data_IF_216303401329
#
_entry.id   IF_216303401329
#
_cell.length_a   1.000
_cell.length_b   1.000
_cell.length_c   1.000
_cell.angle_alpha   90.00
_cell.angle_beta   90.00
_cell.angle_gamma   90.00
#
_symmetry.space_group_name_H-M   'P 1'
#
loop_
_entity.id
_entity.type
_entity.pdbx_description
1 polymer ?
#
# COMPACT_ATOMS: atom_id res chain seq x y z
N UNK A 1 20.69 14.67 6.62
CA UNK A 1 20.07 13.86 8.08
C UNK A 1 19.80 14.95 8.95
N UNK A 2 21.04 16.01 9.34
CA UNK A 2 20.39 16.35 10.81
C UNK A 2 18.97 17.74 9.99
N UNK A 3 19.91 18.11 8.83
CA UNK A 3 18.62 19.03 8.28
C UNK A 3 16.88 18.44 8.20
N UNK A 4 17.20 17.25 7.06
CA UNK A 4 15.67 16.89 7.08
C UNK A 4 14.88 16.43 8.46
N UNK A 5 15.40 16.45 9.67
CA UNK A 5 14.71 16.12 10.77
C UNK A 5 14.07 17.39 10.83
N UNK A 6 14.74 19.37 10.74
CA UNK A 6 13.99 20.13 11.29
C UNK A 6 12.89 20.72 10.18
N UNK A 7 13.22 20.38 8.81
CA UNK A 7 12.29 20.37 7.68
C UNK A 7 11.60 19.09 6.58
N UNK A 8 11.01 18.43 7.40
CA UNK A 8 10.65 16.87 6.73
C UNK A 8 10.11 17.55 5.31
N UNK A 9 10.26 16.93 4.03
CA UNK A 9 9.19 17.18 2.98
C UNK A 9 7.72 16.96 3.39
N UNK A 10 7.41 18.12 2.90
CA UNK A 10 5.77 18.32 3.51
C UNK A 10 4.93 16.77 2.63
N UNK A 11 6.06 16.45 1.23
CA UNK A 11 4.67 15.38 0.65
C UNK A 11 5.93 14.39 0.60
N UNK A 12 5.67 13.37 0.97
CA UNK A 12 6.23 11.67 1.10
C UNK A 12 5.80 11.11 -0.41
N UNK A 13 5.84 10.40 -1.14
CA UNK A 13 5.48 10.17 -2.52
C UNK A 13 5.19 8.92 -2.23
N UNK A 14 6.67 7.97 -1.67
CA UNK A 14 6.15 6.67 -1.55
C UNK A 14 5.24 6.30 -0.31
N UNK A 15 5.17 7.20 0.53
CA UNK A 15 3.59 6.88 1.56
C UNK A 15 2.09 7.04 1.13
N UNK A 16 2.27 8.02 0.60
CA UNK A 16 1.10 7.88 -0.80
C UNK A 16 0.82 6.88 -1.09
N UNK A 17 1.49 6.03 -1.84
CA UNK A 17 1.86 5.37 -3.09
C UNK A 17 1.18 4.22 -2.00
N UNK A 18 2.22 3.74 -1.50
CA UNK A 18 1.55 2.64 -0.07
C UNK A 18 0.73 2.59 0.51
N UNK A 19 -0.18 3.58 0.67
CA UNK A 19 -1.24 4.05 1.72
C UNK A 19 -2.29 4.07 0.67
N UNK A 20 -2.27 4.30 -0.86
CA UNK A 20 -3.77 3.86 -1.40
C UNK A 20 -3.68 2.46 -2.28
N UNK A 21 -2.36 1.71 -2.10
CA UNK A 21 -2.33 0.26 -2.46
C UNK A 21 -2.61 -0.21 -1.04
N UNK A 22 -2.66 -0.56 0.46
CA UNK A 22 -3.22 -0.97 1.42
C UNK A 22 -4.91 -0.85 1.13
N UNK A 23 -5.06 0.57 1.23
CA UNK A 23 -6.64 0.77 0.85
C UNK A 23 -6.76 -0.05 -0.18
N UNK A 24 -6.83 -0.13 -0.87
CA UNK A 24 -6.95 -0.78 -1.92
C UNK A 24 -7.46 -1.82 -1.67
N UNK A 25 -6.32 -3.05 -1.44
CA UNK A 25 -6.00 -4.20 -0.93
C UNK A 25 -7.08 -4.78 0.12
N UNK A 26 -7.20 -3.57 0.83
CA UNK A 26 -8.44 -4.42 2.38
C UNK A 26 -9.40 -4.22 1.81
N UNK A 27 -9.99 -2.75 1.22
CA UNK A 27 -11.40 -2.72 0.46
C UNK A 27 -11.49 -4.07 -0.58
N UNK A 28 -10.73 -3.79 -1.42
CA UNK A 28 -10.47 -4.83 -2.57
C UNK A 28 -11.12 -6.19 -2.22
N UNK A 29 -10.46 -6.71 -1.01
CA UNK A 29 -10.45 -8.35 -0.19
C UNK A 29 -12.01 -8.41 0.32
N UNK A 30 -12.49 -7.20 1.04
CA UNK A 30 -13.78 -7.24 1.66
C UNK A 30 -14.98 -7.21 0.77
N UNK A 31 -14.82 -6.50 -0.58
CA UNK A 31 -16.11 -6.21 -1.43
C UNK A 31 -16.38 -7.02 -2.65
N UNK A 32 -14.82 -7.43 -3.52
CA UNK A 32 -15.03 -8.18 -4.22
C UNK A 32 -14.93 -10.02 -4.10
N UNK A 33 -15.97 -10.08 -4.85
CA UNK A 33 -16.17 -12.04 -4.71
C UNK A 33 -15.38 -12.65 -5.64
N UNK A 34 -13.84 -12.45 -5.26
CA UNK A 34 -12.76 -13.75 -6.01
C UNK A 34 -12.77 -14.91 -4.86
N UNK A 35 -13.29 -15.54 -3.78
CA UNK A 35 -13.58 -16.59 -2.96
C UNK A 35 -12.42 -16.63 -2.07
N UNK A 36 -13.11 -16.97 -0.98
CA UNK A 36 -12.63 -16.51 0.77
C UNK A 36 -11.13 -16.52 1.08
N UNK A 37 -10.55 -17.45 -0.23
CA UNK A 37 -9.17 -17.82 0.16
C UNK A 37 -8.01 -16.75 -0.37
N UNK A 38 -8.47 -16.20 -1.61
CA UNK A 38 -8.02 -14.88 -1.88
C UNK A 38 -8.13 -13.43 -1.45
N UNK A 39 -9.56 -13.53 -1.01
CA UNK A 39 -10.13 -12.50 -0.18
C UNK A 39 -9.67 -11.89 1.42
N UNK A 40 -8.94 -13.36 1.68
CA UNK A 40 -8.39 -13.36 3.57
C UNK A 40 -6.79 -12.51 2.79
N UNK A 41 -6.36 -13.98 1.95
CA UNK A 41 -4.84 -13.60 1.21
C UNK A 41 -4.70 -11.86 0.86
N UNK A 42 -5.16 -11.39 0.21
CA UNK A 42 -5.37 -9.70 -0.52
C UNK A 42 -5.91 -8.96 0.84
N UNK A 43 -6.42 -9.05 2.12
CA UNK A 43 -6.60 -8.82 3.22
C UNK A 43 -5.33 -8.70 3.97
N UNK A 44 -4.96 -9.93 4.82
CA UNK A 44 -3.30 -9.81 5.06
C UNK A 44 -2.50 -9.27 4.49
N UNK A 45 -2.36 -9.09 2.93
CA UNK A 45 -1.15 -8.32 2.16
C UNK A 45 -1.51 -6.79 2.36
N UNK A 46 -2.77 -6.44 2.13
CA UNK A 46 -3.06 -4.95 2.56
C UNK A 46 -2.93 -4.26 3.75
N UNK A 47 -3.20 -5.29 4.86
CA UNK A 47 -2.67 -4.58 6.29
C UNK A 47 -1.27 -4.82 6.83
N UNK A 48 -0.22 -5.65 6.11
CA UNK A 48 1.28 -5.98 6.30
C UNK A 48 1.60 -4.61 5.30
N UNK A 49 1.34 -4.22 4.58
CA UNK A 49 1.45 -2.96 3.47
C UNK A 49 1.61 -1.38 4.62
N UNK A 50 0.09 -1.81 5.19
CA UNK A 50 -0.53 -0.55 6.15
C UNK A 50 0.72 -0.39 7.12
N UNK A 51 0.83 -1.35 7.65
CA UNK A 51 1.76 -1.59 9.26
C UNK A 51 3.23 -1.14 8.90
N UNK A 52 3.45 -1.85 7.53
CA UNK A 52 5.00 -1.63 6.96
C UNK A 52 5.01 0.21 6.36
N UNK A 53 3.58 0.38 6.62
CA UNK A 53 4.18 1.91 6.04
C UNK A 53 4.05 3.07 6.94
N UNK A 54 3.25 2.43 8.07
CA UNK A 54 3.17 3.66 9.41
C UNK A 54 3.86 3.52 10.44
N UNK A 55 4.86 1.75 10.78
CA UNK A 55 5.11 2.05 11.51
C UNK A 55 6.77 2.61 11.46
N UNK A 56 7.47 2.54 10.52
CA UNK A 56 8.92 3.44 10.37
C UNK A 56 8.71 4.60 11.14
N UNK A 57 9.54 4.43 12.09
CA UNK A 57 9.61 6.19 12.86
C UNK A 57 10.02 7.50 11.92
N UNK A 58 10.27 7.72 10.79
CA UNK A 58 10.56 8.33 10.30
C UNK A 58 9.41 8.52 9.06
N UNK A 59 8.21 7.97 9.12
CA UNK A 59 6.90 7.83 8.32
C UNK A 59 5.79 8.10 9.11
N UNK A 60 5.99 7.84 10.65
CA UNK A 60 4.72 8.30 11.16
C UNK A 60 4.26 10.09 11.45
N UNK A 61 5.19 10.79 11.39
CA UNK A 61 4.83 12.40 10.70
C UNK A 61 4.26 12.10 9.19
N UNK A 62 4.30 11.41 8.65
CA UNK A 62 3.55 11.52 7.53
C UNK A 62 2.40 10.20 7.77
N UNK A 63 1.79 9.77 8.97
CA UNK A 63 0.61 9.10 9.01
C UNK A 63 -0.62 9.89 8.32
N UNK A 64 -1.07 11.34 8.70
CA UNK A 64 -2.40 11.54 7.78
C UNK A 64 -2.28 10.89 6.35
N UNK A 65 -1.28 11.39 5.91
CA UNK A 65 -0.94 11.18 4.54
C UNK A 65 -1.51 9.92 4.04
N UNK A 66 -0.79 8.44 4.91
CA UNK A 66 -0.86 7.56 4.61
C UNK A 66 -2.71 6.99 4.71
N UNK A 67 -2.99 7.64 5.33
CA UNK A 67 -4.77 7.06 6.30
C UNK A 67 -5.40 7.90 5.26
N UNK A 68 -5.33 8.92 4.74
CA UNK A 68 -6.17 9.99 3.33
C UNK A 68 -5.81 9.10 1.98
N UNK A 69 -4.50 8.79 1.67
CA UNK A 69 -4.44 8.31 0.76
C UNK A 69 -4.68 6.51 0.48
N UNK A 70 -4.71 5.58 1.74
CA UNK A 70 -5.72 4.93 2.03
C UNK A 70 -6.82 4.80 2.02
N UNK A 71 -7.31 6.07 2.46
CA UNK A 71 -8.98 5.72 2.16
C UNK A 71 -9.38 6.52 0.91
N UNK A 72 -8.55 7.13 0.22
CA UNK A 72 -8.79 7.38 -1.58
C UNK A 72 -8.51 6.35 -2.34
N UNK A 73 -7.29 5.01 -2.22
CA UNK A 73 -6.97 4.00 -2.47
C UNK A 73 -8.21 2.73 -2.34
N UNK A 74 -9.37 2.95 -1.19
CA UNK A 74 -10.39 2.18 -0.75
C UNK A 74 -11.50 3.25 -1.57
N UNK A 75 -11.84 3.81 -1.32
CA UNK A 75 -13.09 4.72 -2.33
C UNK A 75 -13.07 4.30 -3.85
N UNK A 76 -12.26 4.19 -4.37
CA UNK A 76 -11.95 3.94 -5.64
C UNK A 76 -12.23 2.53 -6.14
N UNK A 77 -11.87 1.85 -4.99
CA UNK A 77 -11.63 0.60 -5.09
C UNK A 77 -13.35 -0.21 -4.75
N UNK A 78 -13.91 0.29 -4.07
CA UNK A 78 -15.53 0.22 -3.50
C UNK A 78 -15.95 0.62 -4.71
N UNK A 79 -16.01 1.67 -5.45
CA UNK A 79 -16.63 2.62 -6.47
C UNK A 79 -16.61 1.34 -7.66
N UNK A 80 -15.32 0.57 -7.68
CA UNK A 80 -14.95 -0.14 -9.31
C UNK A 80 -15.53 -1.36 -8.69
N UNK A 81 -15.54 -2.02 -7.54
CA UNK A 81 -16.34 -3.21 -6.97
C UNK A 81 -18.04 -2.85 -7.35
N UNK A 82 -18.15 -2.20 -6.95
CA UNK A 82 -19.81 -1.49 -7.37
C UNK A 82 -20.38 -1.63 -8.64
N UNK A 83 -19.44 -1.41 -9.77
CA UNK A 83 -19.53 -1.32 -10.92
C UNK A 83 -19.06 -2.46 -12.12
N UNK A 84 -18.47 -3.48 -10.91
CA UNK A 84 -17.87 -4.68 -11.80
C UNK A 84 -16.27 -4.79 -12.56
N UNK A 85 -16.07 -3.54 -12.33
CA UNK A 85 -14.84 -3.53 -13.30
C UNK A 85 -13.50 -3.51 -12.04
N UNK A 86 -13.54 -3.79 -10.92
CA UNK A 86 -12.71 -4.30 -9.78
C UNK A 86 -11.77 -5.41 -10.14
N UNK A 87 -12.17 -6.23 -10.94
CA UNK A 87 -11.13 -7.23 -10.99
C UNK A 87 -10.00 -7.27 -12.12
N UNK A 88 -10.12 -5.67 -13.04
CA UNK A 88 -9.48 -5.56 -13.88
C UNK A 88 -8.12 -4.31 -12.84
N UNK A 89 -8.69 -3.35 -12.19
CA UNK A 89 -7.97 -3.13 -11.37
C UNK A 89 -7.08 -3.58 -9.78
N UNK A 90 -8.05 -4.21 -9.78
CA UNK A 90 -7.44 -5.29 -8.32
C UNK A 90 -5.79 -5.93 -8.89
N UNK A 91 -5.65 -6.63 -10.01
CA UNK A 91 -4.64 -6.97 -11.07
C UNK A 91 -3.96 -6.62 -11.19
N UNK A 92 -3.87 -5.20 -11.23
CA UNK A 92 -3.12 -4.06 -11.63
C UNK A 92 -2.34 -3.49 -10.07
N UNK A 93 -3.20 -3.50 -8.85
CA UNK A 93 -3.03 -3.12 -7.59
C UNK A 93 -2.00 -4.28 -7.11
N UNK A 94 -2.46 -5.60 -7.33
CA UNK A 94 -1.67 -7.21 -7.15
C UNK A 94 -0.26 -6.71 -7.94
N UNK A 95 0.22 -6.15 -9.03
CA UNK A 95 1.04 -6.45 -9.88
C UNK A 95 1.90 -5.35 -9.00
N UNK A 96 1.28 -4.28 -8.91
CA UNK A 96 2.10 -2.72 -8.36
C UNK A 96 2.66 -3.32 -6.88
N UNK A 97 2.16 -4.17 -6.14
CA UNK A 97 2.29 -4.46 -4.81
C UNK A 97 3.53 -5.20 -5.26
N UNK A 98 3.46 -6.33 -6.01
CA UNK A 98 4.69 -7.48 -6.23
C UNK A 98 5.89 -7.06 -6.62
N UNK A 99 5.82 -5.82 -7.59
CA UNK A 99 6.85 -4.92 -7.73
C UNK A 99 7.54 -4.01 -6.56
N UNK A 100 6.67 -3.64 -5.61
CA UNK A 100 7.28 -3.04 -4.67
C UNK A 100 8.12 -4.04 -3.90
N UNK A 101 7.51 -5.42 -3.89
CA UNK A 101 8.14 -5.75 -2.40
C UNK A 101 9.42 -6.59 -3.76
N UNK A 102 9.53 -7.02 -4.28
CA UNK A 102 10.54 -7.52 -5.53
C UNK A 102 11.46 -6.86 -5.31
N UNK A 103 11.85 -5.19 -5.65
CA UNK A 103 12.52 -4.28 -5.39
C UNK A 103 12.84 -4.14 -3.67
N UNK A 104 12.46 -4.07 -2.72
CA UNK A 104 12.30 -4.58 -1.52
C UNK A 104 13.46 -5.79 -1.07
N UNK A 105 13.22 -6.69 -1.70
CA UNK A 105 13.84 -8.05 -1.43
C UNK A 105 15.21 -7.57 -2.53
N UNK A 106 15.31 -6.91 -3.66
CA UNK A 106 16.49 -7.24 -4.05
C UNK A 106 17.58 -5.93 -3.40
N UNK A 107 17.14 -5.00 -3.39
CA UNK A 107 17.86 -4.00 -2.13
C UNK A 107 18.49 -4.44 -1.05
N UNK A 108 17.95 -5.36 -0.26
CA UNK A 108 18.04 -6.33 0.96
C UNK A 108 18.95 -7.56 0.67
N UNK A 109 19.30 -7.97 -0.44
CA UNK A 109 20.11 -9.08 -1.21
C UNK A 109 21.22 -8.37 -1.38
N UNK A 110 21.23 -7.03 -2.24
CA UNK A 110 22.64 -6.46 -2.85
C UNK A 110 23.38 -5.66 -1.29
N UNK A 111 23.24 -5.99 -0.12
CA UNK A 111 23.78 -5.19 1.00
C UNK A 111 24.33 -6.16 1.52
N UNK A 112 23.78 -7.24 1.42
CA UNK A 112 24.63 -8.70 2.30
C UNK A 112 25.67 -9.15 1.46
N UNK A 113 25.88 -9.05 0.18
CA UNK A 113 26.77 -9.08 -0.68
C UNK A 113 28.11 -7.99 -0.63
N UNK A 114 28.34 -6.93 0.01
CA UNK A 114 29.22 -6.41 0.41
C UNK A 114 29.72 -6.10 1.99
#
# INVERSE_FOLDING_TARGET
MVREILYPPLIHWKSIVNGYISGSLIIGAVFNPYGIFIQILLFIIGLAVFFDTIFPLERMMYAVQICLSSIFGGVITLILSLTNQASVYMFFIFIATVLMYAKKLSSKFSHKAM
#
